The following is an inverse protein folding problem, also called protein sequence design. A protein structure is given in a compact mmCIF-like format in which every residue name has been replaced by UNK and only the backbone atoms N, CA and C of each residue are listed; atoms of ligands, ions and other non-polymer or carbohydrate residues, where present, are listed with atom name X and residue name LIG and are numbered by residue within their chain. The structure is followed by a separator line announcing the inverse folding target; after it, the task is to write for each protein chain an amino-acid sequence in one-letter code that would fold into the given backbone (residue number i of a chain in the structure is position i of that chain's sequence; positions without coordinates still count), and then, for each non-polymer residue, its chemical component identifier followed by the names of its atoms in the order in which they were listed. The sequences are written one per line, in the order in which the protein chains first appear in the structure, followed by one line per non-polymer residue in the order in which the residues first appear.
data_IF_808743198796
#
_entry.id   IF_808743198796
#
_cell.length_a   1.000
_cell.length_b   1.000
_cell.length_c   1.000
_cell.angle_alpha   90.00
_cell.angle_beta   90.00
_cell.angle_gamma   90.00
#
_symmetry.space_group_name_H-M   'P 1'
#
loop_
_entity.id
_entity.type
_entity.pdbx_description
1 polymer ?
#
# COMPACT_ATOMS: atom_id res chain seq x y z
N UNK A 1 51.18 4.19 12.33
CA UNK A 1 50.28 3.11 12.12
C UNK A 1 49.82 2.76 13.63
N UNK A 2 48.39 2.54 13.15
CA UNK A 2 47.08 1.78 14.18
C UNK A 2 47.04 2.13 15.58
N UNK A 3 46.03 1.98 15.80
CA UNK A 3 44.55 2.49 17.03
C UNK A 3 44.87 1.08 18.02
N UNK A 4 44.56 1.82 19.20
CA UNK A 4 43.31 1.16 20.00
C UNK A 4 42.45 2.13 21.13
N UNK A 5 41.67 2.13 21.33
CA UNK A 5 40.63 2.78 21.98
C UNK A 5 40.62 2.40 23.35
N UNK A 6 40.84 3.48 23.96
CA UNK A 6 40.50 3.74 25.65
C UNK A 6 39.13 3.38 25.66
N UNK A 7 39.02 2.27 26.74
CA UNK A 7 37.18 2.43 27.77
C UNK A 7 37.24 3.87 28.09
N UNK A 8 35.76 3.54 27.65
CA UNK A 8 35.18 4.65 28.93
C UNK A 8 33.73 3.86 28.54
N UNK A 9 33.26 3.86 30.27
CA UNK A 9 32.19 3.40 30.78
C UNK A 9 30.58 3.67 30.15
N UNK A 10 30.02 2.15 30.15
CA UNK A 10 28.58 2.47 30.29
C UNK A 10 27.70 3.42 31.05
N UNK A 11 27.34 4.41 30.34
CA UNK A 11 26.02 5.62 30.64
C UNK A 11 25.06 5.03 30.10
N UNK A 12 24.41 3.56 30.62
CA UNK A 12 22.98 3.13 30.40
C UNK A 12 21.85 4.57 30.84
N UNK A 13 21.32 5.04 29.54
CA UNK A 13 20.12 6.06 29.94
C UNK A 13 19.10 4.42 29.96
N UNK A 14 18.42 4.89 30.99
CA UNK A 14 16.50 4.01 30.73
C UNK A 14 15.84 4.98 30.68
N UNK A 15 15.01 4.49 29.37
CA UNK A 15 13.24 5.23 29.62
C UNK A 15 13.09 5.90 27.73
N UNK A 16 13.46 5.79 26.96
CA UNK A 16 12.96 6.39 25.82
C UNK A 16 12.91 5.01 24.65
N UNK A 17 12.64 3.82 25.02
CA UNK A 17 12.06 2.77 23.99
C UNK A 17 10.11 2.40 23.83
N UNK A 18 9.82 2.85 24.73
CA UNK A 18 8.26 2.76 24.34
C UNK A 18 7.83 3.13 22.85
N UNK A 19 7.71 2.36 22.51
CA UNK A 19 7.06 2.30 21.51
C UNK A 19 6.85 3.31 20.23
N UNK A 20 7.88 3.49 19.12
CA UNK A 20 7.69 4.00 17.80
C UNK A 20 6.77 3.29 16.91
N UNK A 21 5.10 2.81 17.67
CA UNK A 21 4.62 2.37 17.30
C UNK A 21 3.98 3.02 16.21
N UNK A 22 4.62 2.70 14.80
CA UNK A 22 4.21 3.18 13.65
C UNK A 22 3.08 3.72 13.44
N UNK A 23 2.13 5.03 13.71
CA UNK A 23 0.97 5.45 13.98
C UNK A 23 0.14 5.14 12.41
N UNK A 24 -0.46 4.15 12.06
CA UNK A 24 -1.31 3.82 11.16
C UNK A 24 -1.80 5.68 10.55
N UNK A 25 -1.02 5.66 9.05
CA UNK A 25 -1.71 7.02 8.89
C UNK A 25 -3.04 7.33 8.23
N UNK A 26 -3.66 5.70 8.22
CA UNK A 26 -4.74 5.53 7.98
C UNK A 26 -6.25 6.65 9.14
N UNK A 27 -6.22 7.36 8.94
CA UNK A 27 -7.63 8.03 9.74
C UNK A 27 -8.74 7.48 9.90
N UNK A 28 -8.97 6.05 10.78
CA UNK A 28 -9.81 5.04 10.34
C UNK A 28 -10.22 4.31 9.23
N UNK A 29 -9.58 4.69 8.38
CA UNK A 29 -9.90 4.32 7.00
C UNK A 29 -9.57 2.96 6.19
N UNK A 30 -10.46 2.24 6.36
CA UNK A 30 -10.37 0.98 5.96
C UNK A 30 -9.33 0.54 4.60
N UNK A 31 -8.51 -0.71 4.22
CA UNK A 31 -8.10 -0.49 3.15
C UNK A 31 -8.61 -0.71 1.83
N UNK A 32 -9.76 -1.26 2.38
CA UNK A 32 -10.56 -2.09 0.92
C UNK A 32 -12.02 -1.08 2.15
N UNK A 33 -12.58 -0.18 1.58
CA UNK A 33 -14.06 0.59 1.97
C UNK A 33 -15.10 -0.63 1.85
N UNK A 34 -15.74 -0.50 2.59
CA UNK A 34 -17.38 -1.19 2.90
C UNK A 34 -18.23 -0.38 1.81
N UNK A 35 -17.97 0.57 1.41
CA UNK A 35 -18.90 0.57 0.28
C UNK A 35 -17.68 1.02 -1.15
N UNK A 36 -17.47 -0.05 -2.06
CA UNK A 36 -17.11 0.16 -3.15
C UNK A 36 -17.22 0.73 -4.52
N UNK A 37 -19.17 0.76 -4.32
CA UNK A 37 -19.54 1.37 -5.32
C UNK A 37 -19.44 2.81 -5.35
N UNK A 38 -18.88 3.24 -4.88
CA UNK A 38 -18.36 4.85 -4.88
C UNK A 38 -17.08 5.19 -5.52
N UNK A 39 -16.35 3.79 -5.36
CA UNK A 39 -15.17 3.98 -6.29
C UNK A 39 -14.69 3.35 -7.42
N UNK A 40 -15.96 3.09 -7.79
CA UNK A 40 -15.47 2.34 -9.11
C UNK A 40 -16.70 3.32 -9.64
N UNK A 41 -16.09 3.39 -11.38
CA UNK A 41 -17.30 3.29 -12.71
C UNK A 41 -17.75 1.94 -12.86
N UNK A 42 -18.43 2.54 -14.04
CA UNK A 42 -18.87 1.27 -14.64
C UNK A 42 -18.32 0.61 -15.54
N UNK A 43 -17.66 0.99 -16.24
CA UNK A 43 -16.33 0.45 -16.91
C UNK A 43 -15.34 -0.89 -15.65
N UNK A 44 -14.90 -0.25 -14.72
CA UNK A 44 -14.29 -0.81 -13.52
C UNK A 44 -15.27 -2.22 -13.01
N UNK A 45 -16.55 -1.33 -12.65
CA UNK A 45 -17.09 -2.50 -11.84
C UNK A 45 -17.23 -3.94 -12.78
N UNK A 46 -17.61 -3.87 -14.25
CA UNK A 46 -17.83 -4.91 -15.39
C UNK A 46 -16.27 -5.77 -15.38
N UNK A 47 -15.18 -5.03 -15.50
CA UNK A 47 -13.96 -5.21 -15.44
C UNK A 47 -13.08 -6.48 -14.33
N UNK A 48 -13.55 -5.56 -13.18
CA UNK A 48 -13.14 -6.07 -11.71
C UNK A 48 -13.60 -7.19 -11.83
N UNK A 49 -15.44 -7.66 -12.07
CA UNK A 49 -15.90 -8.73 -12.06
C UNK A 49 -15.37 -9.89 -13.11
N UNK A 50 -14.65 -9.71 -14.59
CA UNK A 50 -14.06 -10.28 -15.32
C UNK A 50 -12.46 -10.81 -14.45
N UNK A 51 -12.13 -9.41 -13.81
CA UNK A 51 -10.56 -10.08 -13.33
C UNK A 51 -10.42 -10.63 -12.28
N UNK A 52 -11.59 -10.91 -11.74
CA UNK A 52 -12.10 -11.62 -10.46
C UNK A 52 -11.86 -12.96 -10.67
N UNK A 53 -12.61 -13.45 -11.93
CA UNK A 53 -12.18 -15.01 -12.51
C UNK A 53 -10.90 -15.27 -12.69
N UNK A 54 -10.02 -14.23 -13.24
CA UNK A 54 -8.87 -14.52 -13.79
C UNK A 54 -7.57 -14.60 -12.32
N UNK A 55 -8.45 -14.81 -11.02
CA UNK A 55 -7.72 -14.62 -9.83
C UNK A 55 -6.83 -13.28 -9.14
N UNK A 56 -7.99 -12.15 -9.89
CA UNK A 56 -7.09 -10.50 -8.87
C UNK A 56 -8.24 -10.45 -8.18
N UNK A 57 -7.85 -9.60 -7.28
CA UNK A 57 -8.65 -8.90 -6.43
C UNK A 57 -8.01 -7.58 -6.09
N UNK A 58 -9.17 -6.98 -5.19
CA UNK A 58 -8.63 -5.43 -5.07
C UNK A 58 -8.18 -5.82 -3.30
N UNK A 59 -6.48 -5.04 -3.53
CA UNK A 59 -5.50 -5.24 -2.83
C UNK A 59 -6.05 -4.04 -1.68
N UNK A 60 -6.04 -2.72 -2.06
CA UNK A 60 -6.76 -1.61 -1.28
C UNK A 60 -6.93 -0.31 -2.40
N UNK A 61 -7.47 0.97 -1.57
CA UNK A 61 -8.02 2.03 -2.20
C UNK A 61 -6.59 3.21 -1.91
N UNK A 62 -6.00 3.75 -2.84
CA UNK A 62 -5.38 4.65 -2.47
C UNK A 62 -6.06 5.67 -2.64
N UNK A 63 -6.65 7.31 -1.30
CA UNK A 63 -7.15 8.21 -1.73
C UNK A 63 -5.97 9.31 -1.33
N UNK A 64 -5.53 9.54 -2.42
CA UNK A 64 -4.40 11.09 -2.48
C UNK A 64 -5.28 11.81 -1.93
N UNK A 65 -4.84 13.14 -1.31
CA UNK A 65 -5.21 14.72 -0.99
C UNK A 65 -5.68 15.25 -2.71
N UNK A 66 -6.65 15.82 -2.94
CA UNK A 66 -6.90 16.56 -3.89
C UNK A 66 -7.26 15.58 -5.38
N UNK A 67 -6.65 14.70 -5.43
CA UNK A 67 -6.78 13.14 -6.68
C UNK A 67 -7.78 12.60 -6.33
N UNK A 68 -7.88 11.66 -7.50
CA UNK A 68 -9.33 10.33 -7.72
C UNK A 68 -8.20 9.43 -6.99
N UNK A 69 -9.55 8.68 -6.24
CA UNK A 69 -9.07 7.39 -5.64
C UNK A 69 -8.63 6.30 -6.94
N UNK A 70 -7.37 5.66 -6.37
CA UNK A 70 -6.92 4.75 -7.21
C UNK A 70 -6.86 2.76 -6.29
N UNK A 71 -7.84 2.07 -7.82
CA UNK A 71 -7.62 1.12 -6.96
C UNK A 71 -6.74 0.10 -7.29
N UNK A 72 -6.29 -0.40 -6.16
CA UNK A 72 -5.12 -1.57 -6.62
C UNK A 72 -5.17 -2.42 -6.39
N UNK A 73 -4.89 -3.43 -7.64
CA UNK A 73 -5.19 -5.31 -6.92
C UNK A 73 -4.05 -5.70 -7.14
N UNK A 74 -4.01 -7.26 -6.91
CA UNK A 74 -2.89 -8.05 -6.58
C UNK A 74 -3.76 -9.25 -6.95
N UNK A 75 -2.51 -9.88 -8.18
CA UNK A 75 -2.95 -11.47 -8.35
C UNK A 75 -2.87 -12.18 -7.23
N UNK A 76 -3.58 -13.50 -7.04
CA UNK A 76 -3.72 -14.29 -6.43
C UNK A 76 -2.21 -15.83 -6.33
N UNK A 77 -2.49 -15.77 -7.97
CA UNK A 77 -1.58 -16.72 -8.30
C UNK A 77 0.00 -16.54 -8.76
N UNK A 78 -0.16 -15.05 -9.30
CA UNK A 78 1.26 -14.92 -9.15
C UNK A 78 1.45 -13.34 -8.74
N UNK A 79 2.64 -12.93 -8.25
CA UNK A 79 2.53 -12.19 -7.22
C UNK A 79 2.64 -10.49 -8.22
N UNK A 80 1.77 -10.13 -8.89
CA UNK A 80 1.55 -9.45 -9.71
C UNK A 80 0.86 -8.23 -9.17
N UNK A 81 1.23 -6.98 -9.04
CA UNK A 81 -0.02 -5.72 -8.91
C UNK A 81 0.07 -4.70 -9.65
N UNK A 82 -1.34 -4.62 -9.85
CA UNK A 82 -1.85 -3.63 -11.07
C UNK A 82 -3.12 -2.37 -10.42
N UNK A 83 -3.14 -1.62 -11.60
CA UNK A 83 -3.80 -0.35 -10.82
C UNK A 83 -5.16 -0.88 -11.60
N UNK A 84 -6.70 -1.34 -11.53
CA UNK A 84 -7.88 -1.04 -12.49
C UNK A 84 -8.10 0.61 -12.68
N UNK A 85 -7.79 1.08 -14.06
CA UNK A 85 -7.69 2.68 -14.13
C UNK A 85 -9.16 2.80 -15.02
N UNK A 86 -10.04 4.16 -15.01
CA UNK A 86 -10.55 4.40 -15.47
C UNK A 86 -11.54 3.99 -16.27
N UNK A 87 -10.87 3.64 -17.46
CA UNK A 87 -11.08 2.92 -18.79
C UNK A 87 -11.49 1.06 -18.55
N UNK A 88 -11.34 0.94 -17.31
CA UNK A 88 -11.24 -1.01 -16.80
C UNK A 88 -10.32 -1.41 -17.33
N UNK A 89 -9.03 -1.23 -17.70
CA UNK A 89 -7.92 -2.19 -17.95
C UNK A 89 -7.29 -1.68 -16.64
N UNK A 90 -6.07 -2.78 -16.52
CA UNK A 90 -5.80 -3.08 -15.61
C UNK A 90 -4.11 -2.83 -16.07
N UNK A 91 -3.31 -1.88 -15.14
CA UNK A 91 -2.31 -1.34 -15.84
C UNK A 91 -0.85 -2.08 -14.12
N UNK A 92 -0.39 -2.65 -14.87
CA UNK A 92 0.53 -3.76 -14.19
C UNK A 92 2.34 -2.83 -14.03
N UNK A 93 2.46 -1.91 -14.86
CA UNK A 93 3.24 -0.78 -15.16
C UNK A 93 2.84 0.49 -14.77
N UNK A 94 2.39 1.00 -14.03
CA UNK A 94 2.07 2.17 -13.31
C UNK A 94 2.88 3.16 -13.15
N UNK A 95 3.43 4.52 -13.48
CA UNK A 95 4.38 5.06 -12.84
C UNK A 95 4.27 5.55 -11.23
N UNK A 96 4.23 4.35 -10.46
CA UNK A 96 4.35 4.43 -9.07
C UNK A 96 5.46 3.84 -8.21
N UNK A 97 6.68 4.61 -7.71
CA UNK A 97 7.33 4.38 -6.73
C UNK A 97 7.12 3.58 -5.75
N UNK A 98 7.19 2.22 -5.94
CA UNK A 98 6.78 1.70 -4.58
C UNK A 98 8.64 1.25 -3.81
N UNK A 99 8.35 1.79 -2.89
CA UNK A 99 9.24 2.03 -2.40
C UNK A 99 9.63 0.12 -1.23
N UNK A 100 10.63 -0.10 -1.47
CA UNK A 100 10.93 -1.12 -0.57
C UNK A 100 11.49 -0.60 0.75
#
# INVERSE_FOLDING_TARGET
MLATNQTHERIQQPGIMDNYKKKDKRKDSEPIPDNMDKFLNELQRFSLQRLTGFGWEIHFVRRPLFQEPVIVMRNTSDSHVGILEANGEINMSPDIEVRH
#
